data_IF_758914385308
#
_entry.id   IF_758914385308
#
_cell.length_a   1.000
_cell.length_b   1.000
_cell.length_c   1.000
_cell.angle_alpha   90.00
_cell.angle_beta   90.00
_cell.angle_gamma   90.00
#
_symmetry.space_group_name_H-M   'P 1'
#
loop_
_entity.id
_entity.type
_entity.pdbx_description
1 polymer ?
#
# COMPACT_ATOMS: atom_id res chain seq x y z
N UNK A 1 6.95 -1.12 15.49
CA UNK A 1 6.34 -1.42 13.81
C UNK A 1 6.74 -2.19 12.90
N UNK A 2 6.22 -3.29 12.90
CA UNK A 2 7.07 -4.23 12.04
C UNK A 2 6.42 -4.54 10.41
N UNK A 3 6.78 -4.97 9.57
CA UNK A 3 6.50 -4.91 8.41
C UNK A 3 5.29 -5.44 8.35
N UNK A 4 4.74 -7.07 9.16
CA UNK A 4 3.70 -7.20 9.23
C UNK A 4 2.52 -6.58 9.60
N UNK A 5 2.62 -5.69 10.42
CA UNK A 5 1.87 -4.58 10.96
C UNK A 5 1.30 -4.03 9.84
N UNK A 6 2.31 -3.28 9.20
CA UNK A 6 1.80 -2.56 8.04
C UNK A 6 1.17 -2.84 6.80
N UNK A 7 1.79 -3.83 6.33
CA UNK A 7 1.45 -5.15 5.50
C UNK A 7 -0.02 -5.22 5.79
N UNK A 8 -0.69 -5.58 7.03
CA UNK A 8 -1.96 -5.85 7.24
C UNK A 8 -3.07 -4.26 6.91
N UNK A 9 -2.01 -3.49 7.53
CA UNK A 9 -2.95 -2.14 7.23
C UNK A 9 -2.87 -1.40 6.20
N UNK A 10 -1.97 -1.90 4.90
CA UNK A 10 -1.61 -1.94 3.69
C UNK A 10 -3.13 -2.42 3.22
N UNK A 11 -2.89 -3.76 3.13
CA UNK A 11 -3.92 -5.21 2.62
C UNK A 11 -5.74 -4.35 3.10
N UNK A 12 -5.88 -4.32 4.17
CA UNK A 12 -7.11 -3.64 5.10
C UNK A 12 -7.47 -1.83 3.98
N UNK A 13 -6.85 -1.21 4.31
CA UNK A 13 -6.62 -0.15 2.97
C UNK A 13 -7.14 -0.32 1.72
N UNK A 14 -5.92 -1.54 1.03
CA UNK A 14 -6.33 -1.74 -0.38
C UNK A 14 -7.83 -2.38 -0.44
N UNK A 15 -8.08 -3.47 0.46
CA UNK A 15 -9.64 -4.52 0.55
C UNK A 15 -10.81 -3.13 0.67
N UNK A 16 -10.49 -2.23 0.92
CA UNK A 16 -11.83 -0.97 1.28
C UNK A 16 -11.29 -0.08 0.16
N UNK A 17 -10.27 0.34 -0.80
CA UNK A 17 -10.27 0.71 -1.82
C UNK A 17 -10.71 -0.08 -3.17
N UNK A 18 -10.48 -1.45 -3.05
CA UNK A 18 -10.69 -2.21 -4.29
C UNK A 18 -12.23 -2.95 -3.88
N UNK A 19 -12.81 -3.07 -2.78
CA UNK A 19 -14.25 -3.49 -2.49
C UNK A 19 -13.59 -5.12 -2.26
N UNK A 20 -12.12 -5.84 -2.86
CA UNK A 20 -12.14 -6.98 -2.47
C UNK A 20 -12.11 -7.36 -0.57
N UNK A 21 -12.39 -8.23 -0.74
CA UNK A 21 -11.78 -9.15 1.26
C UNK A 21 -10.42 -9.01 1.28
N UNK A 22 -9.89 -8.26 2.28
CA UNK A 22 -8.71 -8.64 2.60
C UNK A 22 -8.01 -9.76 2.53
N UNK A 23 -8.79 -11.48 3.00
CA UNK A 23 -8.52 -12.53 2.53
C UNK A 23 -8.01 -12.90 1.57
N UNK A 24 -8.39 -11.88 0.43
CA UNK A 24 -7.66 -12.39 -1.24
C UNK A 24 -6.96 -11.98 -1.53
N UNK A 25 -6.27 -11.02 -0.76
CA UNK A 25 -5.18 -10.05 -1.28
C UNK A 25 -4.01 -10.26 -0.65
N UNK A 26 -3.45 -11.24 -1.30
CA UNK A 26 -1.70 -11.68 -0.82
C UNK A 26 -1.08 -10.16 -0.98
N UNK A 27 0.16 -10.82 0.03
CA UNK A 27 1.38 -9.55 0.09
C UNK A 27 1.63 -9.96 -1.54
N UNK A 28 2.08 -10.66 -2.47
CA UNK A 28 2.51 -10.69 -3.73
C UNK A 28 1.05 -11.02 -5.01
N UNK A 29 0.42 -9.96 -4.05
CA UNK A 29 -0.44 -10.07 -5.33
C UNK A 29 -0.26 -8.44 -5.82
N UNK A 30 0.02 -8.96 -7.11
CA UNK A 30 0.01 -7.92 -8.30
C UNK A 30 -1.25 -6.76 -8.19
N UNK A 31 -1.09 -5.45 -7.33
CA UNK A 31 -1.84 -4.16 -7.65
C UNK A 31 -2.41 -3.50 -8.91
N UNK A 32 -1.39 -3.89 -10.15
CA UNK A 32 -1.65 -3.21 -11.27
C UNK A 32 -2.29 -4.35 -11.83
N UNK A 33 -2.36 -5.62 -12.27
CA UNK A 33 -2.97 -6.87 -12.70
C UNK A 33 -4.66 -6.93 -12.47
N UNK A 34 -4.66 -6.42 -10.92
CA UNK A 34 -6.05 -6.47 -10.33
C UNK A 34 -7.20 -5.97 -11.00
N UNK A 35 -8.49 -6.61 -11.09
CA UNK A 35 -9.81 -6.29 -12.28
C UNK A 35 -10.03 -5.25 -11.24
N UNK A 36 -9.85 -3.66 -11.63
CA UNK A 36 -10.66 -2.74 -10.88
C UNK A 36 -10.17 -1.74 -9.99
N UNK A 37 -8.47 -2.36 -10.37
CA UNK A 37 -7.34 -1.25 -9.91
C UNK A 37 -7.15 -0.15 -10.73
N UNK A 38 -7.56 0.94 -10.90
CA UNK A 38 -7.02 1.66 -11.61
C UNK A 38 -6.13 2.92 -10.99
N UNK A 39 -4.79 3.76 -12.02
CA UNK A 39 -4.16 4.44 -11.28
C UNK A 39 -4.55 5.33 -10.26
N UNK A 40 -5.60 5.99 -10.61
CA UNK A 40 -6.61 6.29 -8.96
C UNK A 40 -7.07 5.85 -7.94
N UNK A 41 -7.08 4.57 -8.28
CA UNK A 41 -7.04 4.07 -6.89
C UNK A 41 -6.23 3.65 -5.89
N UNK A 42 -4.73 3.43 -7.18
CA UNK A 42 -3.56 3.52 -6.13
C UNK A 42 -3.26 4.47 -5.42
N UNK A 43 -3.16 5.66 -6.28
CA UNK A 43 -2.74 7.36 -5.62
C UNK A 43 -4.07 7.75 -4.27
N UNK A 44 -5.16 6.98 -4.39
CA UNK A 44 -6.04 7.00 -3.20
C UNK A 44 -6.09 6.26 -2.20
N UNK A 45 -5.34 4.99 -2.40
CA UNK A 45 -4.69 3.92 -1.28
C UNK A 45 -3.69 4.86 -0.88
N UNK A 46 -2.92 5.30 -1.42
CA UNK A 46 -1.18 5.75 -0.90
C UNK A 46 -1.42 6.73 -0.05
N UNK A 47 -2.61 8.36 -0.71
CA UNK A 47 -3.01 9.20 0.13
C UNK A 47 -3.55 8.84 1.46
N UNK A 48 -3.92 7.59 1.59
CA UNK A 48 -4.80 7.14 3.10
C UNK A 48 -3.58 6.23 3.85
N UNK A 49 -2.68 5.89 3.16
CA UNK A 49 -1.56 4.94 3.72
C UNK A 49 -0.77 6.70 4.47
N UNK A 50 -0.34 7.09 3.87
CA UNK A 50 0.46 8.68 4.33
C UNK A 50 -0.14 9.05 5.25
N UNK A 51 -1.49 9.53 5.54
CA UNK A 51 -2.44 10.20 6.42
C UNK A 51 -2.09 9.35 7.98
N UNK A 52 -2.64 7.98 7.18
CA UNK A 52 -2.44 6.87 8.47
C UNK A 52 -1.38 6.86 9.71
N UNK A 53 0.07 6.99 8.47
CA UNK A 53 1.10 6.95 9.08
C UNK A 53 1.86 8.36 9.53
N UNK A 54 1.24 9.62 8.98
CA UNK A 54 1.54 10.68 9.07
C UNK A 54 3.08 10.59 8.29
N UNK A 55 2.92 10.34 6.88
CA UNK A 55 4.22 10.30 6.27
C UNK A 55 4.22 10.50 4.74
N UNK A 56 5.31 11.14 4.25
CA UNK A 56 5.27 11.45 2.75
C UNK A 56 6.27 10.26 2.16
N UNK A 57 5.54 9.89 0.61
CA UNK A 57 6.12 8.36 0.01
C UNK A 57 6.33 9.42 -1.09
N UNK A 58 7.65 9.37 -1.66
CA UNK A 58 7.98 9.69 -2.84
C UNK A 58 7.11 8.95 -3.88
N UNK A 59 6.94 9.64 -5.35
CA UNK A 59 6.41 9.65 -6.48
C UNK A 59 7.01 7.60 -7.05
N UNK A 60 8.71 7.88 -6.78
CA UNK A 60 9.08 6.79 -7.49
C UNK A 60 8.79 5.96 -6.93
N UNK A 61 8.90 5.67 -5.55
CA UNK A 61 9.43 4.60 -4.56
C UNK A 61 7.70 4.20 -5.11
N UNK A 62 6.41 5.00 -4.74
CA UNK A 62 5.07 4.64 -5.34
C UNK A 62 5.20 3.99 -6.74
N UNK A 63 5.78 4.65 -7.90
CA UNK A 63 5.64 3.92 -8.77
C UNK A 63 6.10 2.94 -9.28
N UNK A 64 7.00 2.35 -8.29
CA UNK A 64 8.23 1.15 -8.61
C UNK A 64 7.59 0.12 -7.96
N UNK A 65 6.41 -0.09 -7.12
CA UNK A 65 5.79 -0.85 -6.66
C UNK A 65 4.92 -1.63 -7.53
N UNK A 66 4.90 -2.70 -6.80
CA UNK A 66 3.83 -3.45 -7.81
C UNK A 66 2.98 -4.46 -7.08
N UNK A 67 3.14 -4.65 -6.08
CA UNK A 67 2.85 -5.49 -4.97
C UNK A 67 2.47 -5.40 -3.76
N UNK A 68 1.67 -5.52 -3.04
CA UNK A 68 0.80 -5.44 -1.93
C UNK A 68 2.08 -5.14 -0.62
N UNK A 69 3.31 -6.00 -0.75
CA UNK A 69 4.36 -6.33 -0.16
C UNK A 69 5.29 -5.05 -0.21
N UNK A 70 5.84 -4.67 -1.35
CA UNK A 70 6.37 -3.63 -2.17
C UNK A 70 5.77 -2.75 -1.23
N UNK A 71 4.25 -2.10 -1.60
CA UNK A 71 3.85 -1.07 -0.55
C UNK A 71 4.39 -1.12 0.50
N UNK A 72 4.01 -2.46 1.73
CA UNK A 72 4.61 -2.06 2.67
C UNK A 72 5.67 -2.14 3.38
N UNK A 73 6.62 -2.05 2.17
CA UNK A 73 8.25 -2.15 2.54
C UNK A 73 8.75 -0.82 2.14
N UNK A 74 7.80 -0.26 1.19
CA UNK A 74 8.46 1.64 0.58
C UNK A 74 7.72 2.43 2.26
N UNK A 75 6.38 1.74 2.72
CA UNK A 75 5.89 2.70 3.75
C UNK A 75 6.91 2.57 5.54
N UNK A 76 7.25 1.17 5.09
CA UNK A 76 8.24 0.97 6.40
C UNK A 76 9.64 1.91 6.14
N UNK A 77 10.14 1.79 5.09
CA UNK A 77 11.25 2.83 4.71
C UNK A 77 11.06 3.75 4.79
N UNK A 78 9.67 4.81 4.41
CA UNK A 78 9.75 5.79 4.91
C UNK A 78 9.49 6.51 6.23
N UNK A 79 8.45 5.64 7.44
CA UNK A 79 8.21 5.58 8.68
C UNK A 79 9.92 5.27 9.31
N UNK A 80 11.27 4.90 8.68
CA UNK A 80 12.25 4.75 9.42
C UNK A 80 13.22 6.18 8.93
N UNK A 81 13.06 6.45 7.92
CA UNK A 81 13.28 7.82 7.72
C UNK A 81 12.60 9.41 8.04
N UNK A 82 11.48 8.94 8.38
CA UNK A 82 10.69 10.10 9.47
C UNK A 82 10.67 10.62 11.01
N UNK A 83 11.86 9.01 11.16
CA UNK A 83 11.79 9.10 12.84
C UNK A 83 13.44 9.43 13.26
#
# INVERSE_FOLDING_TARGET
MTTDDILRTVTDIAAAETGLPASTLTPDADLRGMAGVDSVRVLRMIARIERTYDIELEDEDVFGTATLADVAAVVGKALREAA
#
